data_IF_875038662220
#
_entry.id   IF_875038662220
#
_cell.length_a   1.000
_cell.length_b   1.000
_cell.length_c   1.000
_cell.angle_alpha   90.00
_cell.angle_beta   90.00
_cell.angle_gamma   90.00
#
_symmetry.space_group_name_H-M   'P 1'
#
loop_
_entity.id
_entity.type
_entity.pdbx_description
1 polymer ?
#
# COMPACT_ATOMS: atom_id res chain seq x y z
N UNK A 1 5.21 -22.88 0.24
CA UNK A 1 6.20 -21.70 0.46
C UNK A 1 5.45 -20.93 1.66
N UNK A 2 6.27 -20.94 2.71
CA UNK A 2 5.30 -19.90 3.97
C UNK A 2 6.23 -18.97 4.15
N UNK A 3 6.24 -17.54 4.21
CA UNK A 3 6.74 -16.41 4.20
C UNK A 3 5.99 -15.48 5.06
N UNK A 4 7.51 -14.99 6.20
CA UNK A 4 7.05 -14.22 7.34
C UNK A 4 7.76 -13.37 7.06
N UNK A 5 7.45 -12.04 7.02
CA UNK A 5 8.24 -10.70 6.65
C UNK A 5 7.78 -9.70 7.29
N UNK A 6 8.64 -8.73 8.11
CA UNK A 6 8.19 -7.12 8.92
C UNK A 6 8.12 -6.98 7.72
N UNK A 7 6.99 -5.17 7.91
CA UNK A 7 6.09 -4.37 6.81
C UNK A 7 7.51 -3.66 6.71
N UNK A 8 8.73 -3.56 7.89
CA UNK A 8 9.99 -2.56 7.93
C UNK A 8 11.24 -3.24 6.53
N UNK A 9 11.22 -4.63 6.81
CA UNK A 9 12.00 -5.27 6.42
C UNK A 9 11.51 -5.56 5.04
N UNK A 10 9.88 -5.50 4.25
CA UNK A 10 9.52 -5.54 2.78
C UNK A 10 9.43 -4.04 2.20
N UNK A 11 9.68 -2.93 3.24
CA UNK A 11 9.98 -1.34 2.73
C UNK A 11 11.45 -1.34 2.45
N UNK A 12 12.54 -1.97 3.21
CA UNK A 12 13.84 -1.91 2.82
C UNK A 12 13.99 -2.57 1.92
N UNK A 13 13.91 -3.71 1.50
CA UNK A 13 13.77 -4.67 0.35
C UNK A 13 13.46 -3.26 -0.75
N UNK A 14 12.20 -2.76 -0.84
CA UNK A 14 11.05 -2.21 -2.04
C UNK A 14 12.53 -1.17 -1.99
N UNK A 15 12.64 -0.40 -1.30
CA UNK A 15 13.90 1.05 -1.55
C UNK A 15 15.46 0.29 -2.02
N UNK A 16 15.67 -0.64 -2.01
CA UNK A 16 16.94 -1.45 -2.34
C UNK A 16 16.66 -1.57 -4.18
N UNK A 17 15.25 -1.96 -4.12
CA UNK A 17 15.14 -2.20 -5.66
C UNK A 17 14.42 -0.97 -6.35
N UNK A 18 14.33 0.22 -5.54
CA UNK A 18 13.63 1.59 -5.95
C UNK A 18 12.23 1.39 -6.62
N UNK A 19 11.69 0.39 -6.18
CA UNK A 19 10.00 -0.08 -6.16
C UNK A 19 9.23 0.94 -4.77
N UNK A 20 9.98 1.37 -3.99
CA UNK A 20 9.42 2.09 -2.92
C UNK A 20 8.72 3.27 -3.21
N UNK A 21 7.69 3.77 -3.31
CA UNK A 21 6.69 5.06 -3.25
C UNK A 21 8.05 6.12 -2.64
N UNK A 22 8.70 6.93 -3.18
CA UNK A 22 9.33 8.09 -2.24
C UNK A 22 8.86 8.79 -1.38
N UNK A 23 7.40 9.00 -1.42
CA UNK A 23 6.56 9.38 -0.08
C UNK A 23 6.52 8.53 0.74
N UNK A 24 6.60 7.17 1.07
CA UNK A 24 6.79 6.16 2.08
C UNK A 24 7.90 6.26 2.98
N UNK A 25 7.62 7.03 4.37
CA UNK A 25 8.75 6.66 5.06
C UNK A 25 9.29 5.92 6.25
N UNK A 26 8.53 5.33 6.47
CA UNK A 26 7.82 4.46 7.47
C UNK A 26 6.78 3.33 7.42
N UNK A 27 7.24 2.01 7.67
CA UNK A 27 6.05 1.34 7.58
C UNK A 27 6.47 0.15 8.84
N UNK A 28 5.38 0.10 9.68
CA UNK A 28 5.81 -0.56 10.91
C UNK A 28 4.33 -1.66 11.25
N UNK A 29 4.87 -3.18 11.54
CA UNK A 29 4.52 -3.82 12.02
C UNK A 29 3.66 -3.65 13.46
N UNK A 30 2.32 -3.78 13.59
CA UNK A 30 1.93 -3.77 15.03
C UNK A 30 0.23 -4.77 15.36
N UNK A 31 0.60 -5.98 16.06
CA UNK A 31 -0.56 -6.68 16.55
C UNK A 31 -1.14 -7.29 14.54
N UNK A 32 -2.33 -6.68 14.13
CA UNK A 32 -2.80 -7.06 13.43
C UNK A 32 -3.14 -5.95 12.52
N UNK A 33 -2.42 -4.60 12.73
CA UNK A 33 -1.61 -3.48 11.68
C UNK A 33 -1.01 -3.36 11.29
N UNK A 34 -0.94 -2.61 10.29
CA UNK A 34 0.38 -1.94 9.49
C UNK A 34 0.11 -0.36 9.41
N UNK A 35 1.43 -0.03 10.61
CA UNK A 35 0.82 1.85 10.56
C UNK A 35 2.36 2.46 9.84
N UNK A 36 1.61 3.22 8.34
CA UNK A 36 2.09 3.64 7.84
C UNK A 36 2.28 5.27 7.99
N UNK A 37 3.82 5.68 7.76
CA UNK A 37 4.01 7.25 7.91
C UNK A 37 4.20 7.82 6.17
N UNK A 38 3.70 8.76 5.76
CA UNK A 38 3.98 9.20 4.54
C UNK A 38 4.31 10.59 5.06
N UNK A 39 5.29 11.12 4.34
CA UNK A 39 5.62 12.66 4.11
C UNK A 39 5.20 13.42 2.69
N UNK A 40 3.95 13.83 2.71
CA UNK A 40 3.39 13.78 1.38
C UNK A 40 4.58 14.90 0.47
N UNK A 41 5.16 16.05 0.97
CA UNK A 41 6.21 16.86 0.55
C UNK A 41 7.08 16.30 -0.38
N UNK A 42 7.44 15.10 -0.25
CA UNK A 42 7.95 14.19 -1.01
C UNK A 42 7.85 13.83 -2.49
N UNK A 43 6.57 14.24 -3.29
CA UNK A 43 5.70 14.08 -4.37
C UNK A 43 6.19 15.57 -4.98
N UNK A 44 7.11 14.80 -6.00
CA UNK A 44 7.49 15.45 -7.14
C UNK A 44 6.09 16.70 -7.83
N UNK A 45 4.95 16.32 -7.93
CA UNK A 45 3.76 16.62 -8.70
C UNK A 45 3.07 16.26 -7.89
N UNK A 46 2.57 17.36 -7.03
CA UNK A 46 0.55 17.25 -6.33
C UNK A 46 -0.13 17.47 -6.92
N UNK A 47 -1.01 17.03 -7.67
CA UNK A 47 -2.24 17.35 -7.99
C UNK A 47 -3.08 18.71 -7.05
N UNK A 48 -3.48 19.45 -7.64
CA UNK A 48 -3.87 21.16 -6.71
C UNK A 48 -4.68 20.80 -5.54
N UNK A 49 -5.85 20.19 -5.46
CA UNK A 49 -6.29 20.09 -4.37
C UNK A 49 -5.31 19.32 -3.25
N UNK A 50 -4.51 18.60 -3.60
CA UNK A 50 -3.45 17.70 -2.44
C UNK A 50 -2.61 18.80 -2.11
N UNK A 51 -1.73 19.91 -3.20
CA UNK A 51 -1.14 21.01 -2.52
C UNK A 51 -1.85 21.72 -1.68
N UNK A 52 -2.67 21.70 -1.20
CA UNK A 52 -4.08 22.62 -0.08
C UNK A 52 -3.59 21.14 1.06
N UNK A 53 -3.87 19.78 0.79
CA UNK A 53 -4.15 19.18 2.01
C UNK A 53 -2.19 18.61 2.63
N UNK A 54 -1.43 19.18 1.68
CA UNK A 54 -0.55 19.10 2.59
C UNK A 54 0.44 20.56 3.19
N UNK A 55 -0.46 21.46 2.64
CA UNK A 55 0.08 22.48 3.78
C UNK A 55 -0.71 22.57 5.14
N UNK A 56 -1.54 21.80 5.21
CA UNK A 56 -2.69 21.42 6.61
C UNK A 56 -1.59 19.93 7.09
N UNK A 57 -1.71 19.29 6.86
CA UNK A 57 -1.04 17.93 7.27
C UNK A 57 -0.31 17.31 5.71
N UNK A 58 1.34 17.89 6.11
CA UNK A 58 2.24 17.73 5.44
C UNK A 58 2.90 15.81 5.71
N UNK A 59 3.01 15.74 7.15
CA UNK A 59 3.28 14.16 7.32
C UNK A 59 1.37 14.03 7.43
N UNK A 60 1.28 12.19 7.24
CA UNK A 60 0.00 11.32 7.17
C UNK A 60 0.50 10.24 7.80
N UNK A 61 0.30 9.84 9.25
CA UNK A 61 -0.31 8.54 9.59
C UNK A 61 -1.17 7.79 9.09
N UNK A 62 -1.00 6.65 8.98
CA UNK A 62 -2.30 5.27 8.20
C UNK A 62 -2.40 4.55 9.44
N UNK A 63 -3.32 3.81 9.59
CA UNK A 63 -2.92 2.52 9.94
C UNK A 63 -3.96 1.40 9.25
N UNK A 64 -3.29 0.53 8.58
CA UNK A 64 -4.03 -0.21 7.74
C UNK A 64 -4.00 -1.88 8.26
N UNK A 65 -5.18 -2.24 7.68
CA UNK A 65 -5.59 -3.36 8.27
C UNK A 65 -6.36 -4.14 6.77
N UNK A 66 -5.28 -5.49 7.19
CA UNK A 66 -6.10 -6.81 5.93
C UNK A 66 -7.26 -7.11 5.83
N UNK A 67 -8.12 -6.60 5.61
CA UNK A 67 -9.63 -6.79 5.56
C UNK A 67 -9.98 -7.74 5.31
N UNK A 68 -9.59 -8.42 4.02
CA UNK A 68 -9.75 -9.88 3.40
C UNK A 68 -8.46 -9.92 2.49
N UNK A 69 -8.67 -11.70 1.93
CA UNK A 69 -8.04 -11.76 0.89
C UNK A 69 -8.98 -12.95 -0.09
N UNK A 70 -9.32 -12.65 -0.55
CA UNK A 70 -10.43 -13.62 -1.81
C UNK A 70 -9.54 -13.34 -2.81
N UNK A 71 -9.84 -14.58 -3.82
CA UNK A 71 -9.59 -14.69 -5.13
C UNK A 71 -8.08 -13.99 -5.43
N UNK A 72 -6.90 -14.05 -4.81
CA UNK A 72 -5.99 -13.10 -5.36
C UNK A 72 -6.25 -12.05 -5.14
N UNK A 73 -7.17 -11.36 -4.37
CA UNK A 73 -7.24 -9.35 -4.08
C UNK A 73 -6.88 -9.52 -2.38
N UNK A 74 -6.40 -8.69 -2.27
CA UNK A 74 -5.87 -7.98 -0.48
C UNK A 74 -7.03 -6.72 -0.46
N UNK A 75 -7.98 -6.58 0.37
CA UNK A 75 -8.52 -5.91 0.48
C UNK A 75 -8.16 -5.36 1.79
N UNK A 76 -7.52 -3.82 2.07
CA UNK A 76 -7.19 -2.95 3.00
C UNK A 76 -8.39 -2.30 3.63
N UNK A 77 -8.29 -1.79 4.84
CA UNK A 77 -9.03 -0.85 5.43
C UNK A 77 -7.72 0.01 5.82
N UNK A 78 -8.23 1.40 5.59
CA UNK A 78 -7.36 2.41 6.03
C UNK A 78 -7.51 3.33 7.18
N UNK A 79 -7.57 3.66 8.14
CA UNK A 79 -7.95 4.70 8.77
C UNK A 79 -6.28 5.98 8.66
N UNK A 80 -7.35 7.22 8.98
CA UNK A 80 -6.02 8.07 8.89
C UNK A 80 -6.14 9.17 9.94
N UNK A 81 -5.11 9.59 10.45
CA UNK A 81 -4.89 10.52 11.34
C UNK A 81 -3.94 11.84 10.59
N UNK A 82 -4.64 12.46 10.16
CA UNK A 82 -4.31 13.88 9.42
C UNK A 82 -4.83 15.10 9.53
N UNK A 83 -4.74 15.84 10.86
CA UNK A 83 -5.04 17.21 11.27
C UNK A 83 -6.76 17.67 10.61
N UNK A 84 -7.43 16.22 11.44
CA UNK A 84 -8.86 16.40 10.70
C UNK A 84 -9.29 16.11 9.20
N UNK A 85 -8.46 15.64 8.72
CA UNK A 85 -8.46 15.45 6.78
C UNK A 85 -9.42 13.91 7.02
N UNK A 86 -10.69 13.82 6.67
CA UNK A 86 -10.84 12.05 6.66
C UNK A 86 -9.63 11.27 5.58
N UNK A 87 -9.70 9.99 6.32
CA UNK A 87 -9.34 9.45 4.77
C UNK A 87 -9.98 8.70 3.79
N UNK A 88 -10.87 8.59 3.37
CA UNK A 88 -11.57 8.61 2.17
C UNK A 88 -11.22 10.04 1.65
N UNK A 89 -11.16 11.11 1.91
CA UNK A 89 -10.88 12.12 1.04
C UNK A 89 -9.41 12.35 0.33
N UNK A 90 -8.48 11.93 1.57
CA UNK A 90 -7.13 11.26 1.22
C UNK A 90 -6.57 10.73 0.15
N UNK A 91 -7.82 9.45 0.31
CA UNK A 91 -7.24 8.82 -0.38
C UNK A 91 -8.18 9.04 -1.83
N UNK A 92 -9.23 9.18 -1.53
CA UNK A 92 -9.89 9.79 -3.20
C UNK A 92 -9.15 10.69 -3.79
N UNK A 93 -8.42 11.58 -3.27
CA UNK A 93 -7.43 12.34 -4.11
C UNK A 93 -5.73 11.88 -4.19
N UNK A 94 -5.19 10.62 -3.86
CA UNK A 94 -4.03 9.86 -4.07
C UNK A 94 -4.14 8.77 -5.33
N UNK A 95 -5.49 8.83 -5.59
CA UNK A 95 -6.00 7.53 -6.36
C UNK A 95 -5.24 7.23 -7.76
N UNK A 96 -5.12 9.14 -8.12
CA UNK A 96 -4.22 8.59 -9.23
C UNK A 96 -3.19 9.28 -9.28
N UNK A 97 -2.25 9.89 -8.48
CA UNK A 97 -0.67 9.57 -8.04
C UNK A 97 -0.53 8.11 -7.56
N UNK A 98 -1.60 7.54 -6.75
CA UNK A 98 -0.72 5.63 -6.97
C UNK A 98 -0.93 5.51 -7.85
N UNK A 99 -2.14 5.51 -8.77
CA UNK A 99 -1.97 4.61 -10.44
C UNK A 99 -0.93 4.81 -11.18
N UNK A 100 -0.39 6.16 -11.40
CA UNK A 100 0.44 6.66 -11.90
C UNK A 100 2.07 6.21 -11.29
N UNK A 101 1.97 5.99 -10.10
CA UNK A 101 3.65 5.27 -9.58
C UNK A 101 3.62 3.67 -9.96
N UNK A 102 2.25 3.19 -9.44
CA UNK A 102 2.01 1.84 -9.88
C UNK A 102 2.65 1.47 -11.37
N UNK A 103 1.77 2.04 -12.47
CA UNK A 103 2.44 2.33 -13.65
C UNK A 103 3.90 2.44 -13.99
N UNK A 104 4.27 3.32 -13.46
CA UNK A 104 6.06 3.65 -13.60
C UNK A 104 6.55 2.36 -13.28
N UNK A 105 6.35 1.40 -12.29
CA UNK A 105 6.88 0.12 -12.30
C UNK A 105 6.94 -0.51 -12.84
N UNK A 106 6.03 -0.78 -14.10
CA UNK A 106 5.75 -1.27 -14.75
C UNK A 106 4.76 -2.35 -14.79
N UNK A 107 3.97 -1.95 -13.91
CA UNK A 107 2.72 -2.72 -13.41
C UNK A 107 1.45 -2.69 -13.89
N UNK A 108 0.66 -3.95 -14.42
CA UNK A 108 -0.67 -3.26 -15.21
C UNK A 108 -1.69 -2.45 -14.09
N UNK A 109 -2.49 -1.66 -15.07
CA UNK A 109 -3.07 -0.92 -14.94
C UNK A 109 -4.65 -1.55 -13.52
N UNK A 110 -4.94 -0.94 -12.60
CA UNK A 110 -6.10 -1.39 -11.70
C UNK A 110 -5.55 -2.22 -10.78
N UNK A 111 -4.22 -2.71 -11.01
CA UNK A 111 -3.53 -3.85 -9.83
C UNK A 111 -4.08 -3.10 -8.72
N UNK A 112 -4.34 -1.40 -8.40
CA UNK A 112 -4.11 -1.25 -6.98
C UNK A 112 -5.51 0.09 -7.20
N UNK A 113 -7.01 -0.26 -6.80
CA UNK A 113 -7.85 0.24 -7.04
C UNK A 113 -7.74 0.61 -5.39
N UNK A 114 -8.34 2.00 -5.79
CA UNK A 114 -9.14 3.34 -4.12
C UNK A 114 -10.49 2.94 -4.54
N UNK A 115 -10.67 2.31 -2.84
CA UNK A 115 -12.03 2.29 -2.96
C UNK A 115 -12.99 3.15 -1.84
N UNK A 116 -14.45 3.22 -2.25
CA UNK A 116 -15.00 4.21 -1.32
C UNK A 116 -14.77 3.25 -0.09
N UNK A 117 -14.96 4.39 1.15
CA UNK A 117 -15.08 3.80 2.25
C UNK A 117 -13.43 3.84 3.04
N UNK A 118 -12.51 4.48 2.47
CA UNK A 118 -11.51 4.14 2.65
C UNK A 118 -10.94 2.78 2.38
N UNK A 119 -10.67 2.56 1.71
CA UNK A 119 -10.28 0.89 1.25
C UNK A 119 -9.11 0.71 0.40
N UNK A 120 -8.52 0.12 0.00
CA UNK A 120 -7.98 -0.45 -1.28
C UNK A 120 -7.49 -1.92 -1.12
N UNK A 121 -8.13 -2.08 -2.56
CA UNK A 121 -7.93 -3.55 -2.90
C UNK A 121 -6.74 -3.41 -4.28
N UNK A 122 -6.17 -4.93 -3.73
CA UNK A 122 -4.99 -4.60 -4.20
C UNK A 122 -4.73 -6.22 -4.87
N UNK A 123 -5.08 -6.23 -6.12
CA UNK A 123 -4.24 -7.88 -7.13
C UNK A 123 -3.29 -8.29 -6.57
N UNK A 124 -3.14 -9.09 -6.04
CA UNK A 124 -1.79 -10.08 -5.99
C UNK A 124 -1.58 -10.77 -7.05
N UNK A 125 -2.22 -11.32 -7.78
CA UNK A 125 -2.25 -12.12 -8.25
C UNK A 125 -1.84 -11.91 -9.51
N UNK A 126 -2.72 -10.43 -10.29
CA UNK A 126 -2.03 -10.12 -11.18
C UNK A 126 -0.75 -8.94 -11.31
N UNK A 127 -0.20 -8.66 -9.57
CA UNK A 127 0.87 -8.26 -9.54
C UNK A 127 2.07 -9.25 -9.91
N UNK A 128 1.52 -10.33 -9.27
CA UNK A 128 2.28 -11.23 -9.25
C UNK A 128 3.02 -12.33 -10.69
N UNK A 129 2.22 -12.14 -11.88
CA UNK A 129 1.72 -12.91 -12.82
C UNK A 129 2.35 -11.68 -13.91
N UNK A 130 2.84 -10.55 -12.91
CA UNK A 130 3.74 -9.29 -13.93
C UNK A 130 5.43 -9.57 -13.95
N UNK A 131 5.57 -9.61 -12.71
CA UNK A 131 6.83 -9.95 -11.86
C UNK A 131 7.77 -10.84 -11.58
N UNK A 132 6.88 -11.83 -11.62
CA UNK A 132 7.38 -13.23 -10.66
C UNK A 132 6.38 -14.29 -11.25
N UNK A 133 6.32 -14.53 -12.77
CA UNK A 133 5.37 -15.36 -13.22
C UNK A 133 5.83 -16.31 -12.78
N UNK A 134 4.71 -17.66 -12.61
CA UNK A 134 4.98 -19.01 -11.91
C UNK A 134 4.48 -19.56 -10.47
N UNK A 135 4.49 -17.88 -9.89
CA UNK A 135 3.98 -18.14 -7.94
C UNK A 135 2.91 -17.43 -8.53
N UNK A 136 2.21 -18.44 -7.10
CA UNK A 136 0.78 -18.33 -6.46
C UNK A 136 0.73 -17.77 -5.13
N UNK A 137 -0.02 -16.99 -4.75
CA UNK A 137 -0.26 -16.87 -3.35
C UNK A 137 -1.98 -17.42 -2.99
N UNK A 138 -2.07 -17.74 -2.21
CA UNK A 138 -3.34 -18.70 -1.65
C UNK A 138 -3.73 -17.87 -0.55
N UNK A 139 -2.81 -17.06 0.11
CA UNK A 139 -2.58 -16.98 2.01
C UNK A 139 -2.11 -15.34 2.07
N UNK A 140 -3.12 -14.54 2.67
CA UNK A 140 -2.04 -13.31 2.92
C UNK A 140 -2.65 -13.04 4.52
N UNK A 141 -2.43 -12.98 5.67
CA UNK A 141 -2.37 -12.43 7.00
C UNK A 141 -1.22 -11.45 7.62
N UNK A 142 -2.13 -10.47 8.33
CA UNK A 142 -1.19 -9.59 9.20
C UNK A 142 -1.51 -10.27 10.97
N UNK A 143 -0.45 -10.86 10.92
CA UNK A 143 -0.65 -11.14 12.63
C UNK A 143 1.53 -11.43 13.36
N UNK A 144 0.86 -11.04 14.44
CA UNK A 144 2.20 -10.50 14.95
C UNK A 144 2.73 -9.34 14.69
N UNK A 145 2.50 -8.35 14.00
CA UNK A 145 3.18 -7.19 13.39
C UNK A 145 4.21 -7.93 11.93
N UNK A 146 3.50 -8.62 11.66
CA UNK A 146 4.25 -9.55 10.44
C UNK A 146 3.21 -10.21 9.33
N UNK A 147 3.81 -9.65 7.91
CA UNK A 147 3.13 -10.30 6.92
C UNK A 147 3.27 -11.40 6.96
N UNK A 148 2.35 -12.20 6.85
CA UNK A 148 2.35 -13.84 6.26
C UNK A 148 2.02 -13.98 4.90
N UNK A 149 2.64 -14.85 4.02
CA UNK A 149 1.84 -15.09 2.78
C UNK A 149 2.34 -16.61 2.47
N UNK A 150 1.11 -17.41 2.12
CA UNK A 150 1.57 -18.80 1.74
C UNK A 150 1.39 -18.83 0.42
N UNK A 151 2.32 -19.36 -0.31
CA UNK A 151 2.13 -19.33 -1.66
C UNK A 151 2.96 -20.70 -2.63
N UNK A 152 2.63 -20.88 -3.93
CA UNK A 152 3.20 -22.17 -4.48
C UNK A 152 4.01 -21.80 -5.86
N UNK A 153 5.45 -22.62 -5.93
CA UNK A 153 5.39 -22.06 -6.96
C UNK A 153 5.40 -23.13 -8.22
N UNK A 154 4.77 -22.64 -9.51
CA UNK A 154 4.57 -23.88 -10.49
C UNK A 154 5.74 -23.71 -11.68
#
# INVERSE_FOLDING_TARGET
MHIRIAPEEALALARITKQAPPVITSVVGDGDVIRVVADLRRLDTLPGPLKLAVKVAPIVRADVKLASFERGVATLSVEVNAAGLPAHRLLSLAAAPIEHEVAKQGLPPGVVDVQPHARIAVDVERLLEAKVPGVTVWGVKVQDGRIILDASVG
#
